data_IF_995621218181
#
_entry.id   IF_995621218181
#
_cell.length_a   1.000
_cell.length_b   1.000
_cell.length_c   1.000
_cell.angle_alpha   90.00
_cell.angle_beta   90.00
_cell.angle_gamma   90.00
#
_symmetry.space_group_name_H-M   'P 1'
#
loop_
_entity.id
_entity.type
_entity.pdbx_description
1 polymer ?
#
# COMPACT_ATOMS: atom_id res chain seq x y z
N UNK A 1 -8.87 70.47 -30.00
CA UNK A 1 -7.02 70.49 -29.55
C UNK A 1 -8.04 69.60 -28.54
N UNK A 2 -7.00 68.51 -28.41
CA UNK A 2 -6.24 67.71 -27.28
C UNK A 2 -7.30 67.15 -26.20
N UNK A 3 -7.53 65.80 -25.58
CA UNK A 3 -6.81 64.90 -25.37
C UNK A 3 -7.31 64.37 -23.58
N UNK A 4 -8.26 63.45 -24.26
CA UNK A 4 -8.25 62.69 -22.61
C UNK A 4 -7.66 63.09 -21.26
N UNK A 5 -8.59 62.37 -20.22
CA UNK A 5 -8.29 61.46 -19.05
C UNK A 5 -9.38 61.42 -18.00
N UNK A 6 -10.14 60.36 -17.45
CA UNK A 6 -9.45 59.38 -16.67
C UNK A 6 -10.45 58.40 -16.62
N UNK A 7 -10.50 57.58 -16.93
CA UNK A 7 -11.57 55.65 -16.47
C UNK A 7 -11.64 55.81 -15.21
N UNK A 8 -12.56 55.72 -14.32
CA UNK A 8 -12.95 54.66 -13.20
C UNK A 8 -14.53 54.41 -12.89
N UNK A 9 -14.56 53.24 -13.40
CA UNK A 9 -16.07 52.44 -13.60
C UNK A 9 -15.85 51.66 -12.17
N UNK A 10 -16.65 51.79 -11.38
CA UNK A 10 -16.95 50.79 -9.99
C UNK A 10 -18.31 49.96 -10.33
N UNK A 11 -18.56 48.59 -9.98
CA UNK A 11 -19.47 47.85 -9.81
C UNK A 11 -20.59 48.76 -9.69
N UNK A 12 -22.09 47.68 -10.34
CA UNK A 12 -23.27 47.92 -9.87
C UNK A 12 -24.04 46.68 -9.63
N UNK A 13 -24.31 45.69 -9.12
CA UNK A 13 -24.80 44.24 -8.85
C UNK A 13 -26.17 44.78 -9.34
N UNK A 14 -26.58 43.55 -10.56
CA UNK A 14 -27.70 44.09 -10.88
C UNK A 14 -28.70 42.63 -9.83
N UNK A 15 -29.54 43.10 -8.78
CA UNK A 15 -30.50 42.58 -8.32
C UNK A 15 -31.91 42.13 -9.36
N UNK A 16 -32.19 40.76 -8.85
CA UNK A 16 -33.50 40.33 -9.65
C UNK A 16 -34.18 39.72 -8.81
N UNK A 17 -35.06 39.93 -8.43
CA UNK A 17 -36.05 39.72 -7.77
C UNK A 17 -37.02 38.62 -8.28
N UNK A 18 -36.81 37.35 -7.60
CA UNK A 18 -37.71 36.11 -8.16
C UNK A 18 -38.43 35.41 -6.44
N UNK A 19 -39.70 35.69 -6.67
CA UNK A 19 -40.45 34.68 -5.42
C UNK A 19 -40.48 33.52 -5.45
N UNK A 20 -40.15 33.46 -3.98
CA UNK A 20 -40.26 31.77 -3.88
C UNK A 20 -41.45 30.72 -4.27
N UNK A 21 -41.73 29.95 -5.54
CA UNK A 21 -42.68 28.94 -5.34
C UNK A 21 -42.60 27.77 -4.51
N UNK A 22 -43.68 27.59 -3.14
CA UNK A 22 -43.49 26.29 -2.53
C UNK A 22 -44.16 25.23 -3.50
N UNK A 23 -42.97 24.54 -3.36
CA UNK A 23 -42.77 23.15 -4.31
C UNK A 23 -43.69 22.06 -2.96
N UNK A 24 -44.63 21.21 -3.57
CA UNK A 24 -44.89 20.05 -1.90
C UNK A 24 -43.85 19.36 -1.94
N UNK A 25 -43.51 19.04 -0.59
CA UNK A 25 -42.10 17.88 -0.76
C UNK A 25 -42.25 16.57 -1.45
N UNK A 26 -41.32 16.32 -2.16
CA UNK A 26 -41.43 15.35 -2.80
C UNK A 26 -41.24 13.93 -1.26
N UNK A 27 -41.99 13.11 -1.80
CA UNK A 27 -41.92 12.01 -1.17
C UNK A 27 -40.29 11.43 -0.95
N UNK A 28 -39.87 11.33 0.33
CA UNK A 28 -38.50 11.13 0.61
C UNK A 28 -38.03 9.10 -0.08
N UNK A 29 -37.19 9.51 -0.81
CA UNK A 29 -36.65 8.28 -1.18
C UNK A 29 -36.10 7.42 -0.14
N UNK A 30 -36.55 6.20 0.18
CA UNK A 30 -35.71 5.46 1.13
C UNK A 30 -34.52 5.20 0.92
N UNK A 31 -33.38 5.83 1.22
CA UNK A 31 -32.06 5.85 1.55
C UNK A 31 -31.78 4.29 1.00
N UNK A 32 -31.21 3.68 0.25
CA UNK A 32 -31.08 2.35 -0.13
C UNK A 32 -29.82 2.37 0.90
N UNK A 33 -29.44 1.66 1.99
CA UNK A 33 -28.60 1.26 2.53
C UNK A 33 -27.24 1.49 1.90
N UNK A 34 -26.29 2.23 1.65
CA UNK A 34 -24.72 2.22 1.51
C UNK A 34 -24.53 1.10 1.72
N UNK A 35 -23.75 -0.30 0.34
CA UNK A 35 -23.55 -1.58 0.61
C UNK A 35 -22.14 -1.22 1.48
N UNK A 36 -22.35 -1.67 3.25
CA UNK A 36 -21.33 -2.37 3.57
C UNK A 36 -19.71 -2.67 3.03
N UNK A 37 -18.75 -1.80 2.76
CA UNK A 37 -17.83 -2.35 2.13
C UNK A 37 -16.99 -3.85 3.30
N UNK A 38 -17.10 -4.51 2.84
CA UNK A 38 -16.85 -5.71 3.65
C UNK A 38 -15.62 -5.73 2.64
N UNK A 39 -14.55 -5.33 4.04
CA UNK A 39 -13.07 -5.91 3.74
C UNK A 39 -12.39 -6.70 3.58
N UNK A 40 -11.81 -7.44 2.47
CA UNK A 40 -11.96 -8.86 2.08
C UNK A 40 -10.81 -9.43 3.11
N UNK A 41 -11.16 -10.66 3.64
CA UNK A 41 -10.53 -11.52 4.43
C UNK A 41 -9.47 -11.95 4.30
N UNK A 42 -8.42 -11.16 4.79
CA UNK A 42 -6.87 -11.64 4.53
C UNK A 42 -6.66 -13.41 4.57
N UNK A 43 -6.25 -13.52 3.26
CA UNK A 43 -5.92 -15.31 3.22
C UNK A 43 -4.26 -15.15 3.30
N UNK A 44 -3.67 -14.58 2.66
CA UNK A 44 -2.29 -15.14 2.41
C UNK A 44 -1.40 -14.03 3.40
N UNK A 45 -0.48 -15.07 3.74
CA UNK A 45 0.37 -14.45 4.68
C UNK A 45 1.26 -13.60 4.66
N UNK A 46 1.79 -12.75 5.08
CA UNK A 46 2.74 -11.59 5.19
C UNK A 46 3.09 -11.75 6.32
N UNK A 47 4.71 -11.69 6.33
CA UNK A 47 5.62 -11.42 7.15
C UNK A 47 6.40 -10.42 6.83
N UNK A 48 6.56 -10.19 8.61
CA UNK A 48 7.38 -8.82 8.85
C UNK A 48 8.64 -8.76 9.34
N UNK A 49 9.56 -7.81 9.09
CA UNK A 49 10.82 -7.57 10.02
C UNK A 49 10.71 -6.35 10.84
N UNK A 50 11.48 -6.35 11.99
CA UNK A 50 11.12 -4.82 12.88
C UNK A 50 12.65 -4.10 12.03
N UNK A 51 12.02 -2.80 11.91
CA UNK A 51 13.19 -1.74 11.53
C UNK A 51 12.76 -0.59 12.84
N UNK A 52 14.40 -0.32 13.03
CA UNK A 52 14.19 0.48 14.38
C UNK A 52 13.47 2.11 13.79
N UNK A 53 12.49 2.05 14.55
CA UNK A 53 11.32 3.49 13.98
C UNK A 53 11.98 4.76 14.15
N UNK A 54 13.32 4.95 14.73
CA UNK A 54 13.79 5.91 15.06
C UNK A 54 15.15 6.15 14.72
N UNK A 55 15.57 5.32 13.96
CA UNK A 55 16.78 5.18 13.11
C UNK A 55 16.90 4.83 11.81
N UNK A 56 15.68 4.45 11.39
CA UNK A 56 15.27 3.87 10.73
C UNK A 56 16.11 2.37 9.97
N UNK A 57 16.62 2.04 10.68
CA UNK A 57 17.82 1.13 9.95
C UNK A 57 17.40 0.13 9.42
N UNK A 58 17.27 0.40 7.72
CA UNK A 58 17.54 -1.19 7.14
C UNK A 58 18.78 -1.74 6.49
N UNK A 59 19.05 -3.31 6.11
CA UNK A 59 20.26 -4.03 5.66
C UNK A 59 20.52 -2.46 4.85
N UNK A 60 21.30 -3.16 4.41
CA UNK A 60 22.30 -2.07 3.04
C UNK A 60 22.89 -3.14 1.66
N UNK A 61 22.19 -4.07 1.76
CA UNK A 61 22.75 -5.10 0.88
C UNK A 61 21.52 -4.93 -0.70
N UNK A 62 21.72 -5.72 -1.48
CA UNK A 62 20.98 -5.83 -2.30
C UNK A 62 19.71 -7.19 -2.43
N UNK A 63 18.78 -6.73 -2.89
CA UNK A 63 17.96 -8.17 -2.33
C UNK A 63 17.10 -7.71 -4.17
N UNK A 64 16.74 -9.39 -4.67
CA UNK A 64 16.36 -9.20 -6.39
C UNK A 64 15.58 -10.29 -6.38
N UNK A 65 14.85 -10.34 -7.53
CA UNK A 65 13.97 -11.13 -7.84
C UNK A 65 12.73 -11.02 -8.31
N UNK A 66 12.09 -12.17 -8.32
CA UNK A 66 10.52 -11.69 -8.84
C UNK A 66 9.28 -12.07 -8.13
N UNK A 67 8.30 -11.07 -7.69
CA UNK A 67 7.41 -11.89 -6.87
C UNK A 67 6.10 -12.72 -7.05
N UNK A 68 6.51 -13.46 -6.32
CA UNK A 68 5.54 -15.19 -6.59
C UNK A 68 4.47 -15.04 -5.15
N UNK A 69 3.11 -15.17 -5.85
CA UNK A 69 2.17 -15.98 -4.71
C UNK A 69 1.81 -17.50 -4.95
N UNK A 70 2.00 -18.14 -4.46
CA UNK A 70 1.04 -19.29 -4.16
C UNK A 70 1.26 -20.15 -3.03
N UNK A 71 -0.04 -21.09 -3.13
CA UNK A 71 -0.71 -21.29 -1.93
C UNK A 71 -0.84 -20.37 -0.82
N UNK A 72 -1.12 -19.09 -0.88
CA UNK A 72 -1.60 -18.51 0.03
C UNK A 72 -0.15 -17.78 0.56
N UNK A 73 0.91 -17.69 -0.17
CA UNK A 73 2.34 -17.57 0.41
C UNK A 73 3.12 -16.27 -0.38
N UNK A 74 3.59 -15.33 0.00
CA UNK A 74 4.29 -14.55 -1.26
C UNK A 74 5.80 -14.63 -0.59
N UNK A 75 6.01 -15.07 -2.20
CA UNK A 75 7.69 -14.98 -2.04
C UNK A 75 7.93 -14.08 -2.87
N UNK A 76 9.89 -14.39 -3.36
CA UNK A 76 10.80 -13.81 -3.98
C UNK A 76 11.54 -14.85 -4.91
N UNK A 77 11.63 -14.87 -5.92
CA UNK A 77 12.60 -15.72 -6.53
C UNK A 77 13.58 -15.01 -7.21
N UNK A 78 14.39 -15.38 -6.92
CA UNK A 78 15.95 -14.91 -7.38
C UNK A 78 16.71 -15.62 -8.48
N UNK A 79 17.97 -15.33 -9.25
CA UNK A 79 18.20 -16.14 -10.31
C UNK A 79 18.60 -17.46 -9.83
N UNK A 80 19.06 -17.98 -8.61
CA UNK A 80 18.93 -18.97 -8.21
C UNK A 80 17.27 -19.97 -8.38
N UNK A 81 17.01 -19.83 -8.98
CA UNK A 81 15.21 -20.43 -8.85
C UNK A 81 14.29 -20.94 -7.11
N UNK A 82 15.27 -20.43 -6.71
CA UNK A 82 14.32 -20.82 -5.34
C UNK A 82 13.60 -19.96 -4.91
N UNK A 83 12.23 -20.17 -4.03
CA UNK A 83 11.20 -20.15 -3.42
C UNK A 83 12.35 -19.24 -1.99
N UNK A 84 12.08 -17.91 -1.94
CA UNK A 84 12.64 -17.00 -0.46
C UNK A 84 11.19 -16.49 -0.13
N UNK A 85 10.93 -16.57 1.53
CA UNK A 85 9.87 -15.73 1.85
C UNK A 85 10.26 -14.21 1.67
N UNK A 86 9.01 -13.55 1.64
CA UNK A 86 9.59 -12.31 1.02
C UNK A 86 9.18 -11.82 2.49
N UNK A 87 9.64 -11.02 3.47
CA UNK A 87 9.34 -10.44 4.06
C UNK A 87 10.00 -8.96 4.34
N UNK A 88 8.50 -8.24 4.97
CA UNK A 88 8.53 -6.66 4.39
C UNK A 88 9.02 -6.26 6.02
N UNK A 89 9.40 -4.84 5.82
CA UNK A 89 9.49 -4.13 6.88
C UNK A 89 8.37 -3.55 7.76
N UNK A 90 8.56 -3.47 8.98
CA UNK A 90 7.17 -2.77 9.84
C UNK A 90 7.02 -1.48 9.93
N UNK A 91 8.17 -0.85 9.77
CA UNK A 91 8.31 0.83 9.97
C UNK A 91 8.93 1.30 8.22
N UNK A 92 8.90 2.35 7.80
CA UNK A 92 7.63 3.24 8.40
C UNK A 92 6.30 2.60 8.18
N UNK A 93 4.92 2.90 9.05
CA UNK A 93 3.75 1.93 9.03
C UNK A 93 2.94 2.45 7.37
N UNK A 94 2.58 1.57 7.25
CA UNK A 94 1.33 1.62 6.02
C UNK A 94 2.27 1.15 4.81
N UNK A 95 3.66 1.49 4.77
CA UNK A 95 4.25 1.38 3.16
C UNK A 95 4.02 -0.03 3.04
N UNK A 96 3.82 -1.03 3.48
CA UNK A 96 3.09 -2.51 2.94
C UNK A 96 2.02 -2.16 3.04
N UNK A 97 1.08 -2.40 1.91
CA UNK A 97 -0.39 -3.03 1.38
C UNK A 97 0.36 -4.02 0.49
N UNK A 98 -1.46 -4.95 0.97
CA UNK A 98 -1.20 -6.15 -0.27
C UNK A 98 -2.68 -6.00 -0.33
N UNK A 99 -2.97 -5.90 -1.40
CA UNK A 99 -4.34 -6.56 -2.03
C UNK A 99 -4.78 -7.83 -2.51
N UNK A 100 -5.84 -8.33 -1.33
CA UNK A 100 -6.10 -9.88 -1.37
C UNK A 100 -7.03 -9.83 -2.91
N UNK A 101 -7.69 -9.15 -3.23
CA UNK A 101 -8.40 -9.27 -4.31
C UNK A 101 -7.92 -9.11 -5.83
N UNK A 102 -6.81 -8.47 -5.64
CA UNK A 102 -5.96 -8.73 -7.00
C UNK A 102 -4.53 -8.96 -7.41
N UNK A 103 -4.63 -9.54 -6.26
CA UNK A 103 -2.83 -10.32 -5.41
C UNK A 103 -2.23 -9.58 -6.06
N UNK A 104 -1.75 -8.05 -5.74
CA UNK A 104 -0.98 -6.94 -6.18
C UNK A 104 -0.36 -6.29 -4.42
N UNK A 105 1.00 -6.08 -4.33
CA UNK A 105 1.45 -5.73 -3.22
C UNK A 105 1.97 -4.21 -3.62
N UNK A 106 1.39 -3.09 -2.81
CA UNK A 106 1.90 -1.97 -2.79
C UNK A 106 2.97 -1.61 -1.54
N UNK A 107 4.28 -1.57 -2.55
CA UNK A 107 5.32 -1.09 -1.72
C UNK A 107 5.72 0.30 -1.75
N UNK A 108 5.28 1.24 -0.57
CA UNK A 108 5.68 2.35 -0.48
C UNK A 108 5.67 3.80 -1.99
N UNK A 109 4.18 3.12 -2.34
CA UNK A 109 3.51 4.03 -3.80
C UNK A 109 3.91 3.18 -4.85
N UNK A 110 4.66 1.79 -4.80
CA UNK A 110 5.01 1.11 -5.92
C UNK A 110 3.84 -0.22 -6.13
N UNK A 111 3.41 -0.32 -7.13
CA UNK A 111 2.82 -0.89 -7.35
C UNK A 111 2.99 -2.52 -7.93
N UNK A 112 3.12 -3.72 -7.21
CA UNK A 112 3.60 -4.64 -7.81
C UNK A 112 2.30 -5.50 -8.06
N UNK A 113 2.83 -6.80 -9.14
CA UNK A 113 1.59 -7.58 -9.88
C UNK A 113 3.10 -9.06 -9.53
N UNK A 114 2.20 -10.22 -9.34
CA UNK A 114 2.86 -11.06 -9.29
C UNK A 114 3.88 -11.57 -10.74
N UNK A 115 4.98 -11.68 -10.66
CA UNK A 115 6.05 -12.03 -11.71
C UNK A 115 6.66 -10.78 -11.79
N UNK A 116 6.17 -9.53 -11.60
CA UNK A 116 7.18 -8.40 -11.56
C UNK A 116 8.56 -8.31 -10.64
N UNK A 117 9.62 -7.66 -11.30
CA UNK A 117 10.67 -7.83 -11.18
C UNK A 117 11.01 -7.19 -10.50
N UNK A 118 11.90 -6.85 -8.91
CA UNK A 118 11.87 -6.01 -7.65
C UNK A 118 13.29 -5.93 -7.43
N UNK A 119 14.14 -4.69 -7.25
CA UNK A 119 15.32 -4.86 -6.70
C UNK A 119 15.48 -3.67 -5.60
N UNK A 120 15.83 -4.27 -4.42
CA UNK A 120 15.96 -2.89 -3.39
C UNK A 120 17.37 -2.93 -2.54
N UNK A 121 17.52 -2.21 -1.55
CA UNK A 121 18.10 -2.24 -0.52
C UNK A 121 17.49 -3.55 0.41
N UNK A 122 18.31 -4.05 1.35
CA UNK A 122 17.73 -5.57 2.17
C UNK A 122 19.15 -6.40 2.72
N UNK A 123 18.47 -7.70 2.51
CA UNK A 123 19.30 -8.59 2.96
C UNK A 123 18.43 -10.07 2.82
N UNK A 124 19.25 -10.96 2.12
CA UNK A 124 18.93 -12.53 2.48
C UNK A 124 19.85 -12.79 3.88
N UNK A 125 18.94 -13.77 4.75
CA UNK A 125 18.77 -14.35 6.00
C UNK A 125 18.63 -15.98 5.60
N UNK A 126 19.22 -16.76 6.95
CA UNK A 126 19.04 -18.37 6.88
C UNK A 126 17.69 -17.86 7.97
N UNK A 127 16.82 -18.90 7.69
CA UNK A 127 16.06 -18.84 8.35
C UNK A 127 16.01 -20.37 9.56
N UNK A 128 15.87 -20.15 10.82
CA UNK A 128 15.85 -21.08 12.03
C UNK A 128 15.13 -21.21 12.96
N UNK A 129 14.45 -22.05 12.34
CA UNK A 129 12.92 -22.68 13.07
C UNK A 129 13.19 -22.71 14.94
N UNK A 130 12.18 -22.42 15.52
CA UNK A 130 12.51 -22.34 16.87
C UNK A 130 13.23 -21.83 18.10
N UNK A 131 13.77 -20.93 17.03
CA UNK A 131 14.99 -19.89 17.79
C UNK A 131 14.16 -18.63 18.19
N UNK A 132 14.72 -17.79 19.12
CA UNK A 132 14.38 -16.20 19.23
C UNK A 132 13.93 -15.71 18.01
N UNK A 133 14.52 -15.40 16.73
CA UNK A 133 14.28 -14.72 16.17
C UNK A 133 13.03 -15.96 14.58
N UNK A 134 13.29 -16.88 14.68
CA UNK A 134 12.46 -17.84 13.88
C UNK A 134 11.15 -17.34 14.44
N UNK A 135 11.07 -17.60 15.80
CA UNK A 135 10.17 -18.30 16.62
C UNK A 135 8.78 -16.88 16.38
N UNK A 136 9.57 -15.43 16.45
CA UNK A 136 8.15 -14.66 16.02
C UNK A 136 8.22 -14.31 14.59
N UNK A 137 8.61 -15.64 13.39
CA UNK A 137 8.09 -14.88 12.25
C UNK A 137 7.04 -16.11 12.23
N UNK A 138 7.37 -17.20 13.13
CA UNK A 138 6.32 -18.54 13.06
C UNK A 138 4.76 -17.73 13.74
N UNK A 139 4.84 -16.84 14.19
CA UNK A 139 3.95 -16.32 14.64
C UNK A 139 2.33 -15.19 13.80
N UNK A 140 3.70 -14.78 12.72
CA UNK A 140 2.99 -14.03 11.75
C UNK A 140 1.72 -14.15 10.95
N UNK A 141 2.09 -15.54 10.37
CA UNK A 141 1.39 -16.33 9.41
C UNK A 141 1.32 -17.71 9.14
N UNK A 142 0.98 -18.59 7.79
CA UNK A 142 1.04 -19.62 8.12
C UNK A 142 2.68 -20.69 8.14
N UNK A 143 3.10 -21.19 8.81
CA UNK A 143 4.82 -21.54 8.84
C UNK A 143 4.79 -22.18 7.63
N UNK A 144 4.28 -23.17 6.88
CA UNK A 144 4.11 -23.26 5.38
C UNK A 144 5.19 -22.45 4.59
N UNK A 145 4.65 -21.08 4.61
CA UNK A 145 5.51 -19.82 3.92
C UNK A 145 6.23 -19.22 4.16
N UNK A 146 7.18 -20.29 5.09
CA UNK A 146 8.71 -19.92 5.98
C UNK A 146 9.42 -20.55 5.21
N UNK A 147 10.27 -20.13 4.13
CA UNK A 147 11.54 -21.19 3.52
C UNK A 147 12.53 -21.05 4.35
N UNK A 148 13.72 -21.78 4.00
CA UNK A 148 15.32 -21.98 4.71
C UNK A 148 15.96 -20.66 4.45
N UNK A 149 15.47 -19.83 3.52
CA UNK A 149 16.18 -18.49 3.57
C UNK A 149 15.07 -17.36 3.17
N UNK A 150 15.24 -16.24 3.91
CA UNK A 150 14.21 -15.05 3.91
C UNK A 150 15.05 -13.77 3.45
N UNK A 151 14.11 -13.30 2.55
CA UNK A 151 14.09 -11.91 1.67
C UNK A 151 13.99 -10.96 2.46
N UNK A 152 14.32 -10.00 3.37
CA UNK A 152 14.10 -8.69 4.24
C UNK A 152 14.04 -7.37 3.13
N UNK A 153 12.74 -7.81 2.30
CA UNK A 153 12.48 -6.51 1.57
C UNK A 153 12.79 -5.43 2.19
N UNK A 154 13.66 -4.02 1.08
CA UNK A 154 13.80 -2.86 1.77
C UNK A 154 13.00 -2.31 1.05
N UNK A 155 12.79 -0.62 1.92
CA UNK A 155 11.86 0.48 1.06
C UNK A 155 12.74 1.47 -0.07
N UNK A 156 14.06 1.43 -0.05
CA UNK A 156 14.57 1.59 -1.16
C UNK A 156 15.19 1.36 -2.66
N UNK A 157 14.27 1.67 -3.84
CA UNK A 157 14.39 0.95 -4.95
C UNK A 157 15.23 1.73 -5.94
N UNK A 158 16.05 1.09 -6.48
CA UNK A 158 16.82 1.26 -7.58
C UNK A 158 15.96 1.89 -8.93
#
# INVERSE_FOLDING_TARGET
MRKAFFILTGLVIVGCTTTPVATPPEPMAAIKPIPELVEPELKTSIFTYYVDPVHHSQAVSIVRGNFVWSNNCLYLIGSNRKFTTAMFPEFPKGIVKWDEATKTLNLNGRVFKMGDYIKTNGAYWPYHPNTPGGAEFEKQGDKKCLTPTVAFIGTFFD
#
